data_IF_051996905640
#
_entry.id   IF_051996905640
#
_cell.length_a   1.000
_cell.length_b   1.000
_cell.length_c   1.000
_cell.angle_alpha   90.00
_cell.angle_beta   90.00
_cell.angle_gamma   90.00
#
_symmetry.space_group_name_H-M   'P 1'
#
loop_
_entity.id
_entity.type
_entity.pdbx_description
1 polymer ?
#
# COMPACT_ATOMS: atom_id res chain seq x y z
N UNK A 1 0.29 -6.11 -12.78
CA UNK A 1 -0.63 -4.98 -13.47
C UNK A 1 0.58 -3.80 -14.17
N UNK A 2 1.87 -3.98 -13.23
CA UNK A 2 2.74 -2.94 -13.81
C UNK A 2 3.56 -3.87 -14.99
N UNK A 3 3.52 -4.91 -15.44
CA UNK A 3 4.03 -5.83 -16.48
C UNK A 3 3.61 -5.21 -17.65
N UNK A 4 2.01 -5.20 -17.59
CA UNK A 4 1.08 -4.02 -18.14
C UNK A 4 1.58 -2.85 -18.73
N UNK A 5 1.65 -2.07 -17.81
CA UNK A 5 2.26 -0.86 -18.29
C UNK A 5 3.58 -0.79 -18.88
N UNK A 6 4.56 -1.60 -18.64
CA UNK A 6 5.65 -1.50 -19.09
C UNK A 6 5.67 -2.34 -20.39
N UNK A 7 4.51 -3.02 -21.28
CA UNK A 7 4.43 -3.37 -22.36
C UNK A 7 3.78 -2.16 -22.94
N UNK A 8 2.85 -1.25 -22.23
CA UNK A 8 2.08 -0.55 -23.00
C UNK A 8 2.92 0.75 -23.16
N UNK A 9 3.76 0.94 -22.24
CA UNK A 9 5.02 1.93 -22.36
C UNK A 9 5.73 1.54 -23.87
N UNK A 10 6.47 0.20 -23.53
CA UNK A 10 7.61 -0.36 -24.52
C UNK A 10 6.65 -0.57 -25.85
N UNK A 11 5.75 -0.86 -26.22
CA UNK A 11 4.48 -1.36 -27.36
C UNK A 11 4.37 0.47 -27.83
N UNK A 12 4.19 1.87 -26.85
CA UNK A 12 3.81 3.07 -27.38
C UNK A 12 5.61 3.82 -27.90
N UNK A 13 6.74 3.35 -27.17
CA UNK A 13 8.05 3.78 -27.58
C UNK A 13 8.46 2.94 -28.55
N UNK A 14 7.92 1.81 -28.62
CA UNK A 14 8.78 0.92 -30.40
C UNK A 14 7.27 1.80 -31.43
N UNK A 15 5.90 1.67 -31.42
CA UNK A 15 5.08 2.09 -32.23
C UNK A 15 5.32 3.66 -32.58
N UNK A 16 5.56 4.78 -31.85
CA UNK A 16 6.30 5.94 -31.80
C UNK A 16 6.89 6.43 -33.26
N UNK A 17 8.18 5.82 -32.93
CA UNK A 17 9.21 5.56 -34.38
C UNK A 17 8.97 4.85 -35.69
N UNK A 18 8.16 4.23 -35.25
CA UNK A 18 7.49 3.44 -36.74
C UNK A 18 6.22 4.26 -37.38
N UNK A 19 5.53 4.88 -36.74
CA UNK A 19 3.95 5.61 -37.30
C UNK A 19 5.12 6.86 -37.79
N UNK A 20 5.89 7.61 -37.18
CA UNK A 20 5.67 8.65 -38.08
C UNK A 20 7.10 8.42 -38.63
N UNK A 21 7.78 7.30 -39.06
CA UNK A 21 8.96 7.51 -39.99
C UNK A 21 10.14 8.63 -39.78
N UNK A 22 10.24 8.95 -38.33
CA UNK A 22 11.30 10.14 -37.89
C UNK A 22 11.52 9.03 -36.48
N UNK A 23 12.86 8.70 -36.76
CA UNK A 23 13.69 8.45 -35.57
C UNK A 23 13.57 9.47 -34.09
N UNK A 24 12.48 9.61 -33.77
CA UNK A 24 12.09 10.22 -32.27
C UNK A 24 12.50 9.70 -31.30
N UNK A 25 13.19 9.50 -30.20
CA UNK A 25 13.25 8.76 -29.16
C UNK A 25 11.64 9.28 -27.78
N UNK A 26 11.67 7.97 -27.49
CA UNK A 26 10.28 7.79 -26.50
C UNK A 26 10.33 8.58 -25.63
N UNK A 27 11.29 8.82 -24.56
CA UNK A 27 11.58 10.06 -23.69
C UNK A 27 12.27 10.96 -24.51
N UNK A 28 12.13 11.93 -24.40
CA UNK A 28 12.17 13.47 -24.67
C UNK A 28 13.71 13.63 -24.10
N UNK A 29 14.79 12.71 -23.20
CA UNK A 29 15.92 13.03 -22.79
C UNK A 29 16.96 12.56 -23.68
N UNK A 30 18.14 12.82 -23.99
CA UNK A 30 19.12 13.02 -25.27
C UNK A 30 20.33 13.10 -24.35
N UNK A 31 21.60 12.01 -24.49
CA UNK A 31 22.43 12.00 -23.97
C UNK A 31 23.67 12.71 -24.50
N UNK A 32 24.36 14.13 -23.58
CA UNK A 32 24.78 15.31 -23.80
C UNK A 32 25.83 14.63 -24.91
N UNK A 33 26.63 13.56 -25.03
CA UNK A 33 27.57 13.48 -26.25
C UNK A 33 27.15 12.91 -27.14
N UNK A 34 25.67 12.17 -27.07
CA UNK A 34 25.62 11.26 -28.55
C UNK A 34 24.75 11.54 -29.35
N UNK A 35 25.41 11.76 -30.81
CA UNK A 35 24.49 12.64 -31.88
C UNK A 35 22.84 11.78 -32.19
N UNK A 36 21.50 11.96 -32.00
CA UNK A 36 20.72 10.86 -32.35
C UNK A 36 20.61 10.83 -33.75
N UNK A 37 20.92 11.51 -34.81
CA UNK A 37 21.00 11.52 -36.30
C UNK A 37 21.60 10.63 -37.05
N UNK A 38 22.78 9.97 -36.04
CA UNK A 38 22.99 8.68 -36.63
C UNK A 38 22.61 7.47 -35.78
N UNK A 39 22.66 6.31 -36.55
CA UNK A 39 21.47 5.42 -36.33
C UNK A 39 22.66 4.19 -34.95
N UNK A 40 24.20 4.79 -34.84
CA UNK A 40 24.53 4.07 -33.81
C UNK A 40 24.71 4.85 -32.16
N UNK A 41 24.16 6.37 -32.42
CA UNK A 41 23.79 7.37 -31.78
C UNK A 41 22.11 7.03 -30.97
N UNK A 42 21.35 6.86 -32.19
CA UNK A 42 20.24 6.39 -31.48
C UNK A 42 19.91 5.30 -30.71
N UNK A 43 21.02 3.97 -31.55
CA UNK A 43 21.22 2.66 -30.82
C UNK A 43 21.21 2.75 -29.01
N UNK A 44 22.39 3.75 -29.21
CA UNK A 44 22.57 3.65 -27.65
C UNK A 44 21.91 4.30 -26.85
N UNK A 45 21.29 5.51 -27.06
CA UNK A 45 20.37 6.27 -26.11
C UNK A 45 18.95 5.51 -26.13
N UNK A 46 18.82 4.29 -27.22
CA UNK A 46 17.55 3.65 -27.01
C UNK A 46 17.72 2.57 -26.00
N UNK A 47 18.63 1.68 -26.12
CA UNK A 47 19.45 1.18 -25.38
C UNK A 47 19.35 1.32 -23.57
N UNK A 48 19.86 2.62 -23.46
CA UNK A 48 19.79 3.37 -22.30
C UNK A 48 18.66 3.63 -21.68
N UNK A 49 18.10 3.94 -22.47
CA UNK A 49 15.97 4.34 -22.34
C UNK A 49 15.39 2.80 -21.57
N UNK A 50 15.50 1.92 -22.61
CA UNK A 50 15.49 0.96 -21.92
C UNK A 50 15.84 0.26 -20.95
N UNK A 51 16.97 -0.02 -20.93
CA UNK A 51 17.31 0.26 -19.74
C UNK A 51 17.27 1.03 -18.05
N UNK A 52 16.98 2.22 -18.31
CA UNK A 52 15.96 3.18 -17.62
C UNK A 52 14.79 2.35 -17.31
N UNK A 53 13.97 2.57 -18.07
CA UNK A 53 12.71 1.53 -17.97
C UNK A 53 12.56 0.61 -17.15
N UNK A 54 13.40 -0.56 -17.62
CA UNK A 54 13.77 -1.47 -17.17
C UNK A 54 13.41 -1.23 -15.46
N UNK A 55 14.56 -0.71 -14.82
CA UNK A 55 14.75 -0.31 -13.74
C UNK A 55 13.57 0.29 -12.67
N UNK A 56 13.13 1.35 -13.43
CA UNK A 56 11.90 2.16 -12.92
C UNK A 56 10.90 1.02 -12.42
N UNK A 57 10.61 -0.04 -13.32
CA UNK A 57 9.61 -0.78 -13.87
C UNK A 57 9.84 -2.32 -12.31
N UNK A 58 10.75 -2.15 -11.82
CA UNK A 58 11.47 -3.31 -11.06
C UNK A 58 11.09 -2.83 -9.87
N UNK A 59 11.86 -1.51 -9.68
CA UNK A 59 11.52 -0.82 -8.53
C UNK A 59 10.28 -0.25 -7.89
N UNK A 60 9.70 -0.48 -8.88
CA UNK A 60 8.28 0.12 -8.27
C UNK A 60 7.48 -1.28 -8.25
N UNK A 61 7.50 -2.33 -9.09
CA UNK A 61 7.02 -3.47 -8.32
C UNK A 61 7.19 -3.96 -7.56
N UNK A 62 9.13 -4.10 -7.19
CA UNK A 62 9.56 -4.45 -6.09
C UNK A 62 8.93 -3.46 -4.89
N UNK A 63 8.90 -2.36 -4.84
CA UNK A 63 8.40 -1.22 -3.78
C UNK A 63 6.68 -1.91 -3.30
N UNK A 64 5.75 -2.22 -4.18
CA UNK A 64 4.28 -2.43 -3.91
C UNK A 64 4.68 -4.31 -3.15
N UNK A 65 5.51 -5.11 -3.84
CA UNK A 65 5.40 -6.13 -3.20
C UNK A 65 5.94 -6.15 -2.37
N UNK A 66 6.55 -5.14 -1.50
CA UNK A 66 7.45 -5.26 -0.22
C UNK A 66 6.02 -4.88 0.75
N UNK A 67 5.09 -3.43 0.50
CA UNK A 67 4.30 -3.08 0.81
C UNK A 67 3.26 -4.16 1.28
N UNK A 68 2.71 -5.04 0.28
CA UNK A 68 1.60 -5.80 0.24
C UNK A 68 2.35 -7.19 1.10
N UNK A 69 3.36 -7.55 0.94
CA UNK A 69 4.19 -8.32 2.10
C UNK A 69 4.13 -8.37 3.44
N UNK A 70 4.72 -6.86 3.46
CA UNK A 70 4.41 -6.62 5.43
C UNK A 70 2.66 -6.52 5.28
N UNK A 71 1.84 -5.97 4.72
CA UNK A 71 0.78 -5.71 5.32
C UNK A 71 0.15 -7.55 5.21
N UNK A 72 -0.10 -8.58 4.68
CA UNK A 72 -0.45 -9.64 4.94
C UNK A 72 0.79 -10.49 5.62
N UNK A 73 1.76 -10.09 6.17
CA UNK A 73 2.30 -10.69 7.35
C UNK A 73 1.53 -9.96 8.78
N UNK A 74 1.11 -8.26 8.92
CA UNK A 74 0.54 -7.61 9.82
C UNK A 74 -0.82 -8.35 10.42
N UNK A 75 -1.85 -8.57 8.77
CA UNK A 75 -2.68 -9.58 8.88
C UNK A 75 -3.05 -10.87 9.50
N UNK A 76 -1.82 -11.75 9.14
CA UNK A 76 -1.97 -12.61 9.52
C UNK A 76 -1.42 -12.88 10.90
N UNK A 77 -0.43 -12.12 11.94
CA UNK A 77 0.00 -11.81 12.86
C UNK A 77 -1.50 -11.90 13.70
N UNK A 78 -2.60 -10.92 13.21
CA UNK A 78 -3.79 -11.12 13.97
C UNK A 78 -4.23 -11.70 13.84
N UNK A 79 -4.68 -12.52 13.15
CA UNK A 79 -5.86 -14.05 12.51
C UNK A 79 -4.89 -14.58 13.35
N UNK A 80 -3.53 -15.29 13.79
CA UNK A 80 -2.92 -15.68 14.29
C UNK A 80 -3.58 -15.48 15.92
N UNK A 81 -3.58 -14.24 16.40
CA UNK A 81 -4.06 -14.04 17.82
C UNK A 81 -5.70 -14.50 17.97
N UNK A 82 -6.36 -13.56 16.55
CA UNK A 82 -7.55 -14.40 16.82
C UNK A 82 -7.83 -15.99 17.07
N UNK A 83 -7.11 -16.83 16.24
CA UNK A 83 -7.23 -17.79 16.94
C UNK A 83 -6.51 -18.48 18.37
N UNK A 84 -5.95 -17.82 18.80
CA UNK A 84 -5.53 -18.63 20.17
C UNK A 84 -6.66 -17.83 21.45
N UNK A 85 -7.20 -16.52 21.03
CA UNK A 85 -8.02 -15.84 21.20
C UNK A 85 -9.21 -17.03 21.81
N UNK A 86 -10.01 -17.45 20.30
CA UNK A 86 -11.00 -18.97 20.39
C UNK A 86 -10.71 -19.99 21.06
N UNK A 87 -9.07 -20.31 21.26
CA UNK A 87 -8.25 -21.63 21.83
C UNK A 87 -8.59 -21.27 23.44
N UNK A 88 -8.62 -19.95 23.44
CA UNK A 88 -8.53 -19.34 24.75
C UNK A 88 -10.13 -19.72 25.30
N UNK A 89 -11.02 -19.43 24.74
CA UNK A 89 -12.58 -19.21 25.00
C UNK A 89 -13.13 -20.19 24.78
N UNK A 90 -12.58 -21.38 24.19
CA UNK A 90 -12.62 -23.19 24.38
C UNK A 90 -12.47 -23.86 25.47
N UNK A 91 -11.02 -23.55 25.76
CA UNK A 91 -10.46 -24.04 27.42
C UNK A 91 -10.93 -23.12 28.47
N UNK A 92 -11.57 -22.17 28.50
CA UNK A 92 -12.71 -21.27 29.89
C UNK A 92 -14.01 -22.14 29.43
N UNK A 93 -14.44 -22.64 28.56
CA UNK A 93 -15.42 -23.12 28.46
C UNK A 93 -15.83 -25.04 28.59
N UNK A 94 -14.70 -25.10 28.63
CA UNK A 94 -14.59 -26.57 29.08
C UNK A 94 -13.94 -26.75 29.89
N UNK A 95 -13.46 -26.15 31.38
CA UNK A 95 -13.03 -26.06 32.55
C UNK A 95 -13.41 -26.40 33.51
N UNK A 96 -14.55 -27.18 33.65
CA UNK A 96 -15.81 -27.42 34.89
C UNK A 96 -14.80 -27.93 35.91
N UNK A 97 -13.55 -28.27 36.10
CA UNK A 97 -13.19 -28.58 37.42
C UNK A 97 -11.98 -27.74 37.48
N UNK A 98 -11.41 -26.51 36.92
CA UNK A 98 -10.21 -26.06 37.60
C UNK A 98 -9.01 -27.20 36.87
N UNK A 99 -8.88 -27.64 36.45
CA UNK A 99 -8.11 -28.78 35.86
C UNK A 99 -6.75 -28.00 35.15
N UNK A 100 -7.72 -27.26 33.79
CA UNK A 100 -7.29 -26.32 32.94
C UNK A 100 -6.45 -24.59 33.67
N UNK A 101 -6.43 -24.84 34.52
CA UNK A 101 -5.97 -23.28 35.03
C UNK A 101 -4.48 -23.09 34.55
N UNK A 102 -3.46 -23.78 34.24
CA UNK A 102 -1.87 -23.86 33.74
C UNK A 102 -1.99 -23.74 32.49
N UNK A 103 -3.07 -24.65 31.54
CA UNK A 103 -3.18 -24.19 30.35
C UNK A 103 -3.58 -22.80 29.71
N UNK A 104 -4.72 -22.47 30.51
CA UNK A 104 -5.37 -21.21 30.61
C UNK A 104 -4.17 -19.59 30.60
N UNK A 105 -3.50 -20.28 31.43
CA UNK A 105 -2.46 -19.12 31.90
C UNK A 105 -1.29 -19.24 31.12
N UNK A 106 -0.90 -20.11 30.73
CA UNK A 106 -0.28 -20.43 29.05
C UNK A 106 -0.50 -19.82 28.23
N UNK A 107 -1.55 -19.86 27.71
CA UNK A 107 -2.27 -18.81 26.43
C UNK A 107 -2.25 -17.59 26.42
N UNK A 108 -3.08 -17.42 28.03
CA UNK A 108 -3.13 -15.81 28.25
C UNK A 108 -1.56 -15.05 27.89
N UNK A 109 -0.27 -16.09 28.41
CA UNK A 109 0.80 -15.51 28.63
C UNK A 109 0.76 -15.17 27.04
N UNK A 110 1.11 -16.41 25.55
CA UNK A 110 1.28 -16.55 24.29
C UNK A 110 0.51 -15.20 23.67
N UNK A 111 -0.75 -15.23 23.82
CA UNK A 111 -1.66 -13.81 23.51
C UNK A 111 -0.70 -12.49 23.84
N UNK A 112 -0.57 -12.21 24.95
CA UNK A 112 0.31 -10.87 25.50
C UNK A 112 1.63 -11.09 25.05
N UNK A 113 2.49 -12.07 24.51
CA UNK A 113 3.52 -12.20 23.92
C UNK A 113 3.29 -11.91 22.13
N UNK A 114 2.46 -12.38 21.59
CA UNK A 114 1.45 -12.25 20.58
C UNK A 114 1.56 -11.09 19.73
N UNK A 115 0.75 -10.34 21.24
CA UNK A 115 -0.10 -8.52 20.89
C UNK A 115 1.29 -7.98 21.02
N UNK A 116 2.34 -7.93 21.60
CA UNK A 116 3.56 -6.99 22.13
C UNK A 116 4.30 -7.00 20.72
N UNK A 117 4.37 -8.47 20.15
CA UNK A 117 5.37 -8.50 18.94
C UNK A 117 4.52 -7.95 17.50
N UNK A 118 3.03 -8.35 17.90
CA UNK A 118 2.31 -7.16 16.72
C UNK A 118 2.50 -6.03 16.83
N UNK A 119 2.30 -5.43 18.20
CA UNK A 119 2.44 -3.92 18.16
C UNK A 119 3.72 -3.55 17.87
N UNK A 120 4.98 -4.03 18.21
CA UNK A 120 5.85 -3.57 17.77
C UNK A 120 6.45 -3.59 16.09
N UNK A 121 5.92 -4.81 15.82
CA UNK A 121 6.11 -4.60 13.97
C UNK A 121 5.05 -3.92 13.76
N UNK A 122 3.74 -3.79 14.08
CA UNK A 122 2.98 -2.63 13.36
C UNK A 122 3.71 -1.41 13.31
N UNK A 123 4.71 -1.06 14.69
CA UNK A 123 4.96 0.52 14.98
C UNK A 123 6.02 0.58 14.03
N UNK A 124 7.33 -0.32 13.88
CA UNK A 124 8.20 -0.14 12.91
C UNK A 124 7.86 -0.34 11.16
N UNK A 125 6.56 -1.11 10.88
CA UNK A 125 6.08 -0.99 10.08
C UNK A 125 5.80 0.63 9.50
N UNK A 126 5.08 0.95 10.18
CA UNK A 126 4.37 2.53 10.29
C UNK A 126 5.59 3.24 10.00
N UNK A 127 6.69 3.26 11.06
CA UNK A 127 8.18 4.63 11.09
C UNK A 127 8.69 4.03 9.61
N UNK A 128 8.88 3.38 9.25
CA UNK A 128 9.22 3.02 7.50
C UNK A 128 8.31 3.20 6.55
N UNK A 129 7.29 3.11 6.35
CA UNK A 129 6.18 2.92 5.37
C UNK A 129 6.38 4.44 5.40
N UNK A 130 5.73 5.32 6.11
CA UNK A 130 5.43 6.89 6.41
C UNK A 130 6.06 7.23 5.11
N UNK A 131 7.69 7.18 5.29
CA UNK A 131 8.58 8.08 4.28
C UNK A 131 8.26 6.94 2.91
N UNK A 132 8.14 5.95 2.63
CA UNK A 132 7.64 5.82 1.27
C UNK A 132 6.50 6.42 1.38
N UNK A 133 5.48 6.29 1.62
CA UNK A 133 4.10 6.79 1.53
C UNK A 133 4.02 8.68 0.81
N UNK A 134 4.62 9.12 1.85
CA UNK A 134 4.86 10.67 1.51
C UNK A 134 5.58 10.53 0.40
N UNK A 135 6.58 9.85 0.14
CA UNK A 135 7.31 10.20 -1.22
C UNK A 135 6.54 9.89 -2.20
N UNK A 136 6.05 8.33 -2.08
CA UNK A 136 5.09 7.70 -3.78
C UNK A 136 4.16 8.71 -3.53
N UNK A 137 2.95 8.88 -2.61
CA UNK A 137 1.66 9.45 -3.03
C UNK A 137 2.03 11.15 -3.52
N UNK A 138 3.20 11.70 -3.39
CA UNK A 138 3.62 12.94 -3.53
C UNK A 138 3.88 12.73 -4.96
N UNK A 139 4.45 11.78 -5.57
CA UNK A 139 5.13 12.04 -6.85
C UNK A 139 3.81 11.20 -7.46
N UNK A 140 2.71 10.93 -7.34
CA UNK A 140 1.82 9.66 -7.94
C UNK A 140 0.94 11.46 -8.03
N UNK A 141 0.54 11.96 -7.01
CA UNK A 141 -0.61 12.96 -7.54
C UNK A 141 -0.11 14.04 -8.43
N UNK A 142 1.61 14.41 -8.20
CA UNK A 142 1.82 15.58 -8.69
C UNK A 142 1.65 14.83 -10.48
N UNK A 143 2.73 13.61 -10.72
CA UNK A 143 2.15 12.80 -12.20
C UNK A 143 0.87 12.91 -12.87
N UNK A 144 0.23 12.89 -11.50
CA UNK A 144 -1.86 12.92 -12.38
C UNK A 144 -2.42 13.80 -12.34
N UNK A 145 -1.83 15.38 -11.48
CA UNK A 145 -2.21 16.25 -12.05
C UNK A 145 -1.30 16.90 -13.50
N UNK A 146 -0.59 16.72 -13.36
CA UNK A 146 0.62 17.25 -14.51
C UNK A 146 -0.02 16.38 -16.30
N UNK A 147 -0.14 14.99 -16.48
CA UNK A 147 -1.16 13.97 -17.15
C UNK A 147 -2.43 14.85 -17.55
N UNK A 148 -3.03 15.09 -16.30
CA UNK A 148 -4.34 15.62 -16.48
C UNK A 148 -4.47 17.02 -17.30
N UNK A 149 -3.68 17.95 -16.83
CA UNK A 149 -3.35 19.19 -17.67
C UNK A 149 -3.11 18.93 -19.20
N UNK A 150 -1.79 18.24 -19.67
CA UNK A 150 -1.40 17.75 -21.19
C UNK A 150 -2.62 17.39 -21.70
N UNK A 151 -3.45 16.36 -20.92
CA UNK A 151 -4.77 16.29 -21.73
C UNK A 151 -5.78 16.91 -22.51
N UNK A 152 -5.74 17.92 -20.93
CA UNK A 152 -7.29 18.86 -21.91
C UNK A 152 -6.52 19.61 -22.91
N UNK A 153 -5.42 19.85 -22.88
CA UNK A 153 -4.59 20.88 -24.36
C UNK A 153 -4.51 19.81 -25.45
N UNK A 154 -4.33 18.53 -25.11
CA UNK A 154 -4.44 17.89 -26.46
C UNK A 154 -4.47 16.57 -25.92
N UNK A 155 -5.18 15.84 -27.10
CA UNK A 155 -5.73 14.46 -26.86
C UNK A 155 -4.38 13.51 -26.60
N UNK A 156 -3.83 12.95 -25.71
CA UNK A 156 -2.29 12.72 -25.64
C UNK A 156 -2.68 11.20 -24.87
N UNK A 157 -2.79 10.36 -25.84
CA UNK A 157 -3.54 9.08 -25.47
C UNK A 157 -2.90 7.63 -24.80
N UNK A 158 -0.80 8.21 -24.25
CA UNK A 158 -0.58 7.61 -23.07
C UNK A 158 -1.07 8.24 -21.63
N UNK A 159 -0.80 9.52 -21.81
CA UNK A 159 -1.32 10.04 -20.43
C UNK A 159 -2.53 9.75 -20.25
N UNK A 160 -3.37 9.26 -20.78
CA UNK A 160 -4.94 9.15 -20.61
C UNK A 160 -4.19 7.44 -19.64
N UNK A 161 -3.45 6.55 -20.61
CA UNK A 161 -3.76 5.60 -19.81
C UNK A 161 -2.52 5.45 -18.60
N UNK A 162 -1.38 6.52 -18.41
CA UNK A 162 -0.83 6.86 -16.99
C UNK A 162 -1.73 7.15 -15.76
N UNK A 163 -2.99 7.50 -16.39
CA UNK A 163 -3.69 8.49 -15.20
C UNK A 163 -4.62 7.42 -14.85
N UNK A 164 -5.28 6.75 -15.53
CA UNK A 164 -5.86 5.63 -14.55
C UNK A 164 -5.22 4.34 -14.31
N UNK A 165 -3.75 4.25 -14.80
CA UNK A 165 -3.34 3.49 -13.60
C UNK A 165 -2.58 4.04 -12.58
N UNK A 166 -2.23 5.35 -12.07
CA UNK A 166 -1.81 5.63 -11.21
C UNK A 166 -3.46 5.98 -10.06
N UNK A 167 -4.51 6.40 -10.90
CA UNK A 167 -5.61 6.20 -9.66
C UNK A 167 -6.17 4.77 -9.57
N UNK A 168 -5.37 3.43 -10.37
CA UNK A 168 -5.72 2.49 -9.39
C UNK A 168 -4.81 2.29 -8.91
N UNK A 169 -3.60 2.94 -8.63
CA UNK A 169 -2.40 2.08 -8.14
C UNK A 169 -2.72 2.89 -6.65
N UNK A 170 -2.84 4.11 -6.71
CA UNK A 170 -3.20 4.78 -5.06
C UNK A 170 -4.67 4.52 -4.51
N UNK A 171 -5.51 3.80 -5.64
CA UNK A 171 -6.86 3.55 -5.10
C UNK A 171 -6.29 1.73 -3.98
N UNK A 172 -5.47 1.10 -4.77
CA UNK A 172 -5.17 0.15 -3.93
C UNK A 172 -4.51 0.25 -2.87
N UNK A 173 -3.00 0.78 -2.89
CA UNK A 173 -2.80 1.09 -1.96
C UNK A 173 -3.47 1.81 -0.08
N UNK A 174 -4.57 2.62 -0.70
CA UNK A 174 -5.23 3.33 0.19
C UNK A 174 -6.43 2.12 0.74
N UNK A 175 -6.58 1.21 -0.15
CA UNK A 175 -7.61 -0.08 -0.23
C UNK A 175 -7.07 -1.35 1.31
N UNK A 176 -5.85 -1.42 0.33
CA UNK A 176 -5.09 -1.63 1.57
C UNK A 176 -4.89 -1.59 3.35
N UNK A 177 -4.27 -0.13 3.63
CA UNK A 177 -4.85 0.59 4.46
C UNK A 177 -6.12 0.18 5.04
N UNK A 178 -7.02 0.28 4.34
CA UNK A 178 -8.14 0.65 4.79
C UNK A 178 -8.68 -1.10 5.61
N UNK A 179 -7.88 -2.11 4.61
CA UNK A 179 -8.11 -3.75 4.84
C UNK A 179 -7.71 -3.72 6.25
N UNK A 180 -6.67 -3.52 6.57
CA UNK A 180 -5.41 -3.43 7.62
C UNK A 180 -6.30 -2.75 8.79
N UNK A 181 -7.02 -1.47 9.13
CA UNK A 181 -7.93 -1.53 10.03
C UNK A 181 -9.07 -2.18 10.11
N UNK A 182 -9.66 -2.50 9.44
CA UNK A 182 -10.99 -3.46 9.35
C UNK A 182 -10.29 -4.80 9.96
N UNK A 183 -9.59 -5.49 9.53
CA UNK A 183 -8.69 -6.02 10.28
C UNK A 183 -8.51 -6.20 11.89
N UNK A 184 -8.22 -4.78 12.37
CA UNK A 184 -7.40 -4.79 13.69
C UNK A 184 -8.79 -4.24 14.52
N UNK A 185 -10.09 -3.83 13.87
CA UNK A 185 -11.66 -3.70 14.36
C UNK A 185 -12.15 -5.14 14.53
N UNK A 186 -11.96 -6.24 13.89
CA UNK A 186 -12.37 -7.41 13.80
C UNK A 186 -11.37 -8.07 15.04
N UNK A 187 -10.55 -7.81 14.85
CA UNK A 187 -9.22 -8.23 16.42
C UNK A 187 -10.12 -7.96 17.79
N UNK A 188 -10.25 -6.78 17.14
CA UNK A 188 -11.11 -6.26 19.28
C UNK A 188 -11.92 -7.02 19.51
N UNK A 189 -13.18 -7.05 18.62
CA UNK A 189 -14.50 -7.55 18.58
C UNK A 189 -14.35 -8.97 18.96
N UNK A 190 -13.04 -10.11 18.51
CA UNK A 190 -13.15 -11.14 19.00
C UNK A 190 -12.46 -11.12 20.58
N UNK A 191 -11.56 -9.97 20.59
CA UNK A 191 -11.24 -9.64 22.19
C UNK A 191 -11.88 -9.45 23.30
N UNK A 192 -13.30 -9.14 22.36
CA UNK A 192 -14.20 -8.99 23.57
C UNK A 192 -14.95 -9.54 23.74
N UNK A 193 -15.49 -10.76 22.50
CA UNK A 193 -16.38 -12.00 22.82
C UNK A 193 -15.58 -13.17 23.61
N UNK A 194 -14.50 -12.86 24.22
CA UNK A 194 -13.92 -13.95 24.63
C UNK A 194 -14.73 -13.68 26.54
N UNK A 195 -15.00 -15.53 26.46
CA UNK A 195 -15.93 -15.63 27.64
C UNK A 195 -14.76 -14.80 29.30
N UNK A 196 -14.63 -13.70 29.40
CA UNK A 196 -13.59 -13.17 30.61
C UNK A 196 -14.46 -13.64 31.94
N UNK A 197 -15.60 -14.24 32.27
CA UNK A 197 -15.98 -14.52 33.50
C UNK A 197 -15.85 -15.27 34.01
N UNK A 198 -15.43 -16.19 33.45
CA UNK A 198 -14.74 -17.47 33.44
C UNK A 198 -12.95 -17.71 33.86
N UNK A 199 -12.49 -16.24 33.28
CA UNK A 199 -10.95 -16.35 33.69
C UNK A 199 -10.63 -15.78 35.08
N UNK A 200 -9.43 -15.80 35.57
CA UNK A 200 -9.18 -15.54 37.16
C UNK A 200 -8.96 -14.02 36.77
N UNK A 201 -9.38 -13.20 37.87
CA UNK A 201 -9.17 -12.27 38.14
C UNK A 201 -7.83 -11.38 37.68
N UNK A 202 -6.58 -12.27 37.51
CA UNK A 202 -5.31 -11.70 37.29
C UNK A 202 -5.40 -11.64 35.45
N UNK A 203 -6.06 -12.74 35.03
CA UNK A 203 -5.90 -12.69 33.33
C UNK A 203 -6.92 -12.01 33.17
N UNK A 204 -8.42 -11.48 33.65
CA UNK A 204 -9.25 -10.38 33.18
C UNK A 204 -8.35 -9.52 32.81
N UNK A 205 -7.84 -8.87 33.78
CA UNK A 205 -6.88 -7.61 34.15
C UNK A 205 -6.24 -7.51 33.08
N UNK A 206 -4.91 -8.34 32.90
CA UNK A 206 -4.34 -8.39 31.59
C UNK A 206 -5.11 -8.54 30.11
N UNK A 207 -6.15 -9.29 30.07
CA UNK A 207 -6.91 -8.97 28.53
C UNK A 207 -7.53 -7.75 28.66
N UNK A 208 -7.72 -7.45 29.76
CA UNK A 208 -8.24 -5.99 29.22
C UNK A 208 -7.49 -5.13 28.90
N UNK A 209 -5.93 -5.26 29.43
CA UNK A 209 -5.31 -4.15 28.65
C UNK A 209 -4.68 -4.48 27.13
N UNK A 210 -5.13 -5.90 26.89
CA UNK A 210 -4.48 -6.18 25.73
C UNK A 210 -5.38 -5.82 24.71
N UNK A 211 -6.73 -5.46 25.48
CA UNK A 211 -8.15 -4.77 24.95
C UNK A 211 -7.58 -3.26 24.25
N UNK A 212 -7.64 -2.06 25.50
CA UNK A 212 -7.21 -0.58 25.57
C UNK A 212 -6.20 -0.53 24.51
N UNK A 213 -5.13 -1.81 24.61
CA UNK A 213 -4.10 -1.31 23.39
C UNK A 213 -4.91 -1.49 22.25
N UNK A 214 -5.40 -2.82 21.57
CA UNK A 214 -6.14 -3.08 20.31
C UNK A 214 -7.06 -2.26 20.05
N UNK A 215 -7.63 -1.46 21.10
CA UNK A 215 -8.23 -0.45 20.46
C UNK A 215 -7.69 1.22 20.15
N UNK A 216 -6.33 1.34 20.25
CA UNK A 216 -5.57 1.95 19.60
C UNK A 216 -4.40 1.88 18.51
N UNK A 217 -5.15 1.21 17.96
CA UNK A 217 -4.61 0.82 16.43
C UNK A 217 -3.51 1.83 16.13
N UNK A 218 -2.29 1.44 15.49
CA UNK A 218 -1.33 2.82 14.95
C UNK A 218 -2.27 2.31 13.38
N UNK A 219 -3.09 3.45 13.05
CA UNK A 219 -3.20 3.25 11.67
C UNK A 219 -2.17 3.87 10.71
N UNK A 220 -1.87 3.48 9.59
CA UNK A 220 -0.61 3.38 8.47
C UNK A 220 -1.46 4.92 8.36
N UNK A 221 -0.25 5.98 8.50
CA UNK A 221 -0.15 7.26 7.98
C UNK A 221 1.34 7.57 7.38
N UNK A 222 0.78 8.49 6.22
CA UNK A 222 1.97 9.34 5.25
C UNK A 222 2.61 10.52 6.57
N UNK A 223 2.39 10.21 7.55
CA UNK A 223 2.46 11.60 8.24
C UNK A 223 1.62 12.81 8.43
N UNK A 224 1.06 12.98 7.19
CA UNK A 224 -0.07 14.33 7.25
C UNK A 224 -1.46 13.79 7.70
N UNK A 225 -1.65 12.96 7.21
CA UNK A 225 -3.29 12.26 7.44
C UNK A 225 -3.03 10.70 7.10
N UNK A 226 -4.18 10.09 7.95
CA UNK A 226 -4.43 8.31 7.16
C UNK A 226 -4.23 8.08 5.78
N UNK A 227 -3.86 6.93 5.66
CA UNK A 227 -3.99 6.38 4.55
C UNK A 227 -5.54 5.32 4.45
N UNK A 228 -6.50 5.91 4.08
CA UNK A 228 -7.68 5.44 4.13
C UNK A 228 -8.57 5.66 2.66
N UNK A 229 -9.49 4.80 2.14
CA UNK A 229 -10.51 4.78 1.09
C UNK A 229 -10.93 6.75 1.32
N UNK A 230 -11.19 6.73 2.10
CA UNK A 230 -11.80 8.09 2.69
C UNK A 230 -10.76 9.93 2.09
N UNK A 231 -9.41 9.65 2.28
CA UNK A 231 -8.15 10.33 1.80
C UNK A 231 -8.38 10.22 0.11
N UNK A 232 -7.87 9.12 -0.29
CA UNK A 232 -8.23 9.15 -1.18
C UNK A 232 -9.48 9.65 -2.58
N UNK A 233 -10.81 9.68 -1.49
CA UNK A 233 -11.75 9.93 -2.34
C UNK A 233 -11.49 11.84 -2.11
N UNK A 234 -10.71 12.08 -1.46
CA UNK A 234 -10.65 14.02 -1.11
C UNK A 234 -9.63 14.54 -1.59
N UNK A 235 -8.62 13.27 -2.11
CA UNK A 235 -7.66 13.89 -3.47
C UNK A 235 -7.95 13.78 -4.45
N UNK A 236 -8.86 12.82 -4.76
CA UNK A 236 -9.63 12.76 -6.45
C UNK A 236 -10.60 13.93 -6.34
N UNK A 237 -11.36 14.39 -5.09
CA UNK A 237 -12.18 15.96 -5.48
C UNK A 237 -11.38 16.84 -6.09
N UNK A 238 -10.06 17.35 -5.14
CA UNK A 238 -9.79 18.33 -5.30
C UNK A 238 -8.93 18.63 -6.66
N UNK A 239 -8.56 16.99 -7.03
CA UNK A 239 -7.87 16.57 -8.56
C UNK A 239 -9.21 17.65 -9.42
N UNK A 240 -10.54 16.91 -9.20
CA UNK A 240 -11.52 17.22 -10.08
C UNK A 240 -12.45 18.52 -10.24
N UNK A 241 -11.71 19.32 -9.17
CA UNK A 241 -11.84 20.68 -8.86
C UNK A 241 -11.15 21.09 -9.82
N UNK A 242 -9.76 20.73 -9.51
CA UNK A 242 -8.23 21.77 -10.07
C UNK A 242 -8.31 21.49 -11.43
N UNK A 243 -8.55 20.33 -12.35
CA UNK A 243 -9.54 20.25 -13.52
C UNK A 243 -10.47 20.98 -14.20
N UNK A 244 -11.95 21.20 -13.38
CA UNK A 244 -12.96 21.93 -13.39
C UNK A 244 -12.24 23.49 -14.01
N UNK A 245 -11.20 23.78 -12.79
CA UNK A 245 -10.47 25.09 -13.30
C UNK A 245 -9.71 25.89 -14.35
N UNK A 246 -9.05 24.50 -14.93
CA UNK A 246 -8.09 24.13 -16.07
C UNK A 246 -8.72 24.43 -17.08
N UNK A 247 -9.87 23.65 -17.37
CA UNK A 247 -11.03 23.79 -18.69
C UNK A 247 -11.40 25.35 -18.55
N UNK A 248 -11.90 25.82 -17.42
CA UNK A 248 -12.58 27.20 -17.64
C UNK A 248 -11.71 28.30 -17.88
N UNK A 249 -10.47 28.40 -18.05
CA UNK A 249 -9.44 29.06 -18.24
C UNK A 249 -8.70 28.37 -19.69
N UNK A 250 -9.04 27.65 -19.84
CA UNK A 250 -8.36 26.96 -21.33
C UNK A 250 -9.04 27.41 -22.64
#
# INVERSE_FOLDING_TARGET
MFSIVAIIVYSYAIMMPIMKGKLELAFGFQLPFIDHTTVAGFGINWLFQAVQVIEGVVGLAACDICLVFLIVNATGQMDLIIIYLRRLTELVDTDIDGQNAAQIAEVVHEIVIKHLEHTKHITDMDTLLKKQFFVNFGCMIFELVASLAIIVRYPWYPGMAVTLLCTIQLFVNCSLGTFLSLKNDKLVNEIYAVNWYGLSTTHQKTLKRVLQKAQLPVVLSDGFSAIDLFNFVQIYKKIYSYLMVLQNVS
#
